data_IF_972899048752
#
_entry.id   IF_972899048752
#
_cell.length_a   1.000
_cell.length_b   1.000
_cell.length_c   1.000
_cell.angle_alpha   90.00
_cell.angle_beta   90.00
_cell.angle_gamma   90.00
#
_symmetry.space_group_name_H-M   'P 1'
#
loop_
_entity.id
_entity.type
_entity.pdbx_description
1 polymer ?
#
# COMPACT_ATOMS: atom_id res chain seq x y z
N UNK A 1 -37.82 -4.85 26.72
CA UNK A 1 -37.67 -5.18 25.47
C UNK A 1 -36.13 -4.52 25.26
N UNK A 2 -35.48 -5.11 24.53
CA UNK A 2 -34.29 -4.82 24.00
C UNK A 2 -34.48 -3.91 23.18
N UNK A 3 -34.20 -2.49 23.42
CA UNK A 3 -34.01 -1.64 22.17
C UNK A 3 -33.28 -1.42 21.53
N UNK A 4 -33.49 -2.10 20.38
CA UNK A 4 -32.79 -2.06 19.14
C UNK A 4 -31.77 -1.07 18.60
N UNK A 5 -29.94 -1.69 19.49
CA UNK A 5 -28.76 -0.68 19.36
C UNK A 5 -28.78 0.04 18.63
N UNK A 6 -28.47 1.43 18.37
CA UNK A 6 -27.99 1.76 16.88
C UNK A 6 -26.83 1.35 16.36
N UNK A 7 -27.72 1.03 15.17
CA UNK A 7 -26.71 0.99 13.99
C UNK A 7 -25.35 1.31 13.06
N UNK A 8 -24.62 0.87 13.49
CA UNK A 8 -23.56 1.86 13.00
C UNK A 8 -22.74 1.19 11.92
N UNK A 9 -23.35 1.33 10.20
CA UNK A 9 -22.44 0.25 9.47
C UNK A 9 -20.83 1.28 8.93
N UNK A 10 -20.06 0.41 9.04
CA UNK A 10 -18.39 1.20 8.55
C UNK A 10 -17.76 0.30 7.39
N UNK A 11 -17.71 0.96 6.53
CA UNK A 11 -17.06 0.71 5.19
C UNK A 11 -15.63 1.15 5.06
N UNK A 12 -14.80 -0.20 4.77
CA UNK A 12 -13.49 0.00 5.39
C UNK A 12 -12.58 -0.28 6.66
N UNK A 13 -11.80 -1.14 6.28
CA UNK A 13 -11.18 -1.70 8.01
C UNK A 13 -9.53 -1.09 7.82
N UNK A 14 -9.36 -0.30 6.90
CA UNK A 14 -8.59 0.72 7.28
C UNK A 14 -8.07 1.77 8.30
N UNK A 15 -6.95 2.64 8.32
CA UNK A 15 -7.21 3.35 10.14
C UNK A 15 -8.11 3.76 10.22
N UNK A 16 -8.75 4.74 9.34
CA UNK A 16 -10.20 5.95 9.73
C UNK A 16 -11.33 4.78 10.18
N UNK A 17 -11.42 3.29 9.87
CA UNK A 17 -12.54 2.42 10.13
C UNK A 17 -12.29 1.58 11.12
N UNK A 18 -10.99 1.54 11.52
CA UNK A 18 -10.67 0.66 12.70
C UNK A 18 -10.35 1.62 14.02
N UNK A 19 -9.59 3.22 13.62
CA UNK A 19 -10.00 4.12 15.07
C UNK A 19 -11.55 4.51 15.29
N UNK A 20 -12.19 4.78 14.38
CA UNK A 20 -13.76 4.46 14.80
C UNK A 20 -14.18 3.55 15.22
N UNK A 21 -13.98 2.52 15.14
CA UNK A 21 -14.21 1.29 15.31
C UNK A 21 -13.71 1.02 17.38
N UNK A 22 -12.39 1.90 17.39
CA UNK A 22 -11.90 2.33 18.79
C UNK A 22 -12.59 2.86 19.86
N UNK A 23 -12.70 4.02 19.43
CA UNK A 23 -13.53 5.67 19.75
C UNK A 23 -15.07 4.99 19.76
N UNK A 24 -15.52 4.28 19.25
CA UNK A 24 -16.95 3.97 19.53
C UNK A 24 -17.37 2.88 20.87
N UNK A 25 -15.66 1.99 21.44
CA UNK A 25 -16.03 1.20 22.78
C UNK A 25 -16.93 1.97 23.68
N UNK A 26 -17.69 0.40 24.57
CA UNK A 26 -18.69 1.44 25.25
C UNK A 26 -19.39 2.23 24.93
N UNK A 27 -20.26 2.64 23.84
CA UNK A 27 -21.24 3.30 23.11
C UNK A 27 -22.45 2.25 22.89
N UNK A 28 -23.63 2.70 23.23
CA UNK A 28 -24.38 1.69 23.03
C UNK A 28 -25.11 1.37 21.77
N UNK A 29 -23.75 0.98 20.73
CA UNK A 29 -24.21 1.00 19.22
C UNK A 29 -23.69 -0.52 18.95
N UNK A 30 -24.36 -0.84 17.72
CA UNK A 30 -23.63 -2.44 17.53
C UNK A 30 -23.09 -1.76 15.66
N UNK A 31 -22.20 -2.33 15.97
CA UNK A 31 -21.30 -1.80 14.24
C UNK A 31 -21.14 -3.20 13.56
N UNK A 32 -21.26 -2.93 12.25
CA UNK A 32 -20.59 -3.92 11.11
C UNK A 32 -19.58 -3.00 10.64
N UNK A 33 -18.62 -3.67 10.20
CA UNK A 33 -17.27 -3.35 9.56
C UNK A 33 -17.62 -4.09 8.37
N UNK A 34 -17.36 -3.45 7.17
CA UNK A 34 -17.74 -4.01 5.89
C UNK A 34 -16.13 -4.24 5.21
N UNK A 35 -15.78 -4.58 4.53
CA UNK A 35 -14.00 -4.51 3.72
C UNK A 35 -14.23 -5.89 2.96
N UNK A 36 -12.99 -5.09 1.81
CA UNK A 36 -13.69 -6.05 0.54
C UNK A 36 -11.96 -7.02 0.67
N UNK A 37 -11.02 -6.94 1.88
CA UNK A 37 -10.36 -7.77 2.23
C UNK A 37 -10.51 -8.11 3.74
N UNK A 38 -9.99 -9.65 4.11
CA UNK A 38 -9.81 -9.60 5.39
C UNK A 38 -8.84 -9.37 6.24
N UNK A 39 -8.22 -8.26 6.11
CA UNK A 39 -7.05 -8.22 6.70
C UNK A 39 -6.94 -6.75 6.78
N UNK A 40 -6.28 -5.81 7.96
CA UNK A 40 -6.21 -4.33 8.05
C UNK A 40 -4.68 -4.31 7.35
N UNK A 41 -4.12 -3.76 7.17
CA UNK A 41 -2.86 -3.19 6.03
C UNK A 41 -2.20 -1.63 6.46
N UNK A 42 -1.08 -2.12 7.23
CA UNK A 42 -0.06 -1.18 7.90
C UNK A 42 0.68 -0.35 6.46
N UNK A 43 0.15 0.19 5.74
CA UNK A 43 0.32 0.78 4.64
C UNK A 43 1.98 1.98 4.73
N UNK A 44 2.08 2.68 5.94
CA UNK A 44 3.62 3.45 5.89
C UNK A 44 4.80 2.10 5.47
N UNK A 45 4.45 1.08 6.14
CA UNK A 45 5.48 -0.34 5.87
C UNK A 45 5.49 -0.82 4.48
N UNK A 46 4.22 -0.35 3.33
CA UNK A 46 4.33 -0.93 2.67
C UNK A 46 5.46 -1.71 1.89
N UNK A 47 6.25 -0.44 1.41
CA UNK A 47 7.40 -0.08 0.47
C UNK A 47 8.81 -1.52 1.09
N UNK A 48 8.60 -1.82 2.65
CA UNK A 48 9.79 -2.23 2.93
C UNK A 48 9.26 -4.09 2.69
N UNK A 49 8.09 -4.19 2.39
CA UNK A 49 7.65 -5.02 1.45
C UNK A 49 8.14 -5.57 0.39
N UNK A 50 8.12 -4.40 -0.63
CA UNK A 50 8.36 -4.62 -1.60
C UNK A 50 9.99 -4.12 -1.87
N UNK A 51 10.66 -4.24 -1.13
CA UNK A 51 12.00 -4.03 -1.16
C UNK A 51 12.51 -5.12 0.07
N UNK A 52 11.62 -6.48 0.12
CA UNK A 52 12.63 -7.35 0.96
C UNK A 52 12.37 -7.74 1.98
N UNK A 53 12.56 -6.22 2.72
CA UNK A 53 12.69 -6.25 4.33
C UNK A 53 11.75 -6.55 5.36
N UNK A 54 10.73 -5.94 4.62
CA UNK A 54 9.55 -7.00 5.63
C UNK A 54 8.80 -8.29 5.11
N UNK A 55 8.20 -9.13 6.05
CA UNK A 55 7.38 -10.00 5.44
C UNK A 55 5.95 -9.74 4.89
N UNK A 56 5.15 -9.73 4.12
CA UNK A 56 3.49 -9.30 4.31
C UNK A 56 2.85 -9.65 5.62
N UNK A 57 3.29 -10.52 6.43
CA UNK A 57 2.57 -10.79 8.07
C UNK A 57 2.63 -9.96 8.58
N UNK A 58 3.92 -9.28 9.33
CA UNK A 58 3.86 -8.12 9.41
C UNK A 58 3.97 -6.96 9.96
N UNK A 59 2.34 -6.68 8.48
CA UNK A 59 2.27 -5.54 8.32
C UNK A 59 0.86 -5.85 7.94
N UNK A 60 0.14 -6.86 7.34
CA UNK A 60 -0.89 -7.70 7.40
C UNK A 60 -1.97 -7.96 8.59
N UNK A 61 -2.73 -7.73 8.80
CA UNK A 61 -2.91 -8.31 10.51
C UNK A 61 -4.75 -8.51 10.26
N UNK A 62 -5.21 -10.28 10.41
CA UNK A 62 -6.73 -10.31 10.14
C UNK A 62 -7.65 -9.39 11.12
N UNK A 63 -8.81 -8.87 9.87
CA UNK A 63 -9.60 -7.84 11.05
C UNK A 63 -10.17 -8.66 11.83
N UNK A 64 -10.62 -9.78 11.75
CA UNK A 64 -11.40 -10.57 12.94
C UNK A 64 -10.66 -10.62 13.58
N UNK A 65 -8.73 -10.96 14.03
CA UNK A 65 -8.21 -10.82 15.16
C UNK A 65 -8.12 -9.63 15.54
N UNK A 66 -8.12 -8.53 14.97
CA UNK A 66 -7.69 -7.23 16.32
C UNK A 66 -8.61 -7.13 16.53
N UNK A 67 -10.38 -7.32 16.42
CA UNK A 67 -11.72 -6.63 16.78
C UNK A 67 -12.06 -8.31 17.70
N UNK A 68 -11.67 -9.82 17.57
CA UNK A 68 -12.01 -10.78 18.53
C UNK A 68 -12.55 -10.15 20.07
N UNK A 69 -12.20 -9.30 20.37
CA UNK A 69 -12.29 -8.68 21.94
C UNK A 69 -13.72 -8.21 21.79
N UNK A 70 -14.14 -7.65 20.80
CA UNK A 70 -15.09 -6.59 20.77
C UNK A 70 -16.30 -7.25 20.30
N UNK A 71 -17.74 -7.97 21.21
CA UNK A 71 -18.83 -8.11 20.80
C UNK A 71 -19.75 -7.31 20.46
N UNK A 72 -19.65 -6.41 20.30
CA UNK A 72 -20.54 -5.12 19.86
C UNK A 72 -20.34 -5.24 18.11
N UNK A 73 -19.27 -5.68 17.78
CA UNK A 73 -18.95 -5.28 16.01
C UNK A 73 -18.89 -6.58 15.23
N UNK A 74 -19.90 -6.87 14.36
CA UNK A 74 -19.87 -7.94 13.26
C UNK A 74 -18.73 -7.20 11.89
N UNK A 75 -17.63 -8.23 11.72
CA UNK A 75 -17.14 -8.34 10.44
C UNK A 75 -17.82 -8.52 9.19
N UNK A 76 -17.97 -8.44 7.97
CA UNK A 76 -18.35 -9.07 6.78
C UNK A 76 -17.02 -8.62 5.60
N UNK A 77 -17.04 -9.92 5.18
CA UNK A 77 -16.16 -9.68 3.74
C UNK A 77 -17.31 -9.64 2.71
N UNK A 78 -16.71 -8.13 2.07
CA UNK A 78 -17.79 -7.91 0.60
C UNK A 78 -17.15 -6.63 0.56
N UNK A 79 -17.75 -6.63 -1.07
CA UNK A 79 -17.38 -5.35 -1.92
C UNK A 79 -18.23 -4.68 -1.78
N UNK A 80 -18.14 -3.72 -1.36
CA UNK A 80 -19.61 -2.53 -1.43
C UNK A 80 -19.86 -1.75 -2.94
N UNK A 81 -20.88 -1.90 -3.44
CA UNK A 81 -21.33 -1.75 -4.69
C UNK A 81 -21.91 -0.37 -4.64
N UNK A 82 -22.92 0.03 -3.89
CA UNK A 82 -23.65 1.18 -3.73
C UNK A 82 -24.23 1.40 -2.83
N UNK A 83 -24.79 2.43 -2.37
CA UNK A 83 -25.16 3.33 -1.18
C UNK A 83 -26.95 3.51 -1.40
N UNK A 84 -27.86 2.61 -0.97
CA UNK A 84 -29.50 3.02 -1.29
C UNK A 84 -29.66 4.48 0.09
N UNK A 85 -29.65 5.59 -0.43
CA UNK A 85 -29.95 6.31 0.93
C UNK A 85 -31.63 6.28 1.29
N UNK A 86 -32.07 6.42 0.43
CA UNK A 86 -33.71 6.33 0.83
C UNK A 86 -34.21 5.19 1.75
N UNK A 87 -33.56 3.95 1.28
CA UNK A 87 -33.41 2.49 2.15
C UNK A 87 -32.27 2.52 3.13
N UNK A 88 -31.67 3.00 3.41
CA UNK A 88 -30.45 3.01 4.42
C UNK A 88 -30.11 1.83 4.51
N UNK A 89 -29.57 1.50 3.47
CA UNK A 89 -28.71 0.27 2.82
C UNK A 89 -27.31 0.33 2.25
N UNK A 90 -26.67 -0.26 2.27
CA UNK A 90 -25.43 -0.60 1.91
C UNK A 90 -25.52 -1.83 1.22
N UNK A 91 -25.28 -1.29 -0.01
CA UNK A 91 -24.98 -2.74 -0.76
C UNK A 91 -24.00 -3.81 -1.46
N UNK A 92 -24.32 -4.80 -1.70
CA UNK A 92 -23.29 -5.73 -1.92
C UNK A 92 -22.89 -6.41 -2.79
N UNK A 93 -21.67 -6.92 -3.60
CA UNK A 93 -21.24 -7.40 -4.87
C UNK A 93 -22.29 -8.70 -4.94
N UNK A 94 -22.11 -9.38 -3.64
CA UNK A 94 -23.34 -10.78 -3.82
C UNK A 94 -25.02 -10.65 -3.87
N UNK A 95 -25.29 -9.46 -4.23
CA UNK A 95 -26.66 -9.17 -4.14
C UNK A 95 -27.61 -8.90 -2.62
N UNK A 96 -26.63 -8.98 -1.58
CA UNK A 96 -27.26 -8.69 -0.75
C UNK A 96 -26.83 -7.41 0.24
N UNK A 97 -27.95 -6.90 1.28
CA UNK A 97 -27.53 -5.46 1.39
C UNK A 97 -27.64 -5.80 3.22
N UNK A 98 -26.94 -4.77 3.29
CA UNK A 98 -26.65 -4.32 4.97
C UNK A 98 -27.47 -3.32 5.64
N UNK A 99 -28.26 -2.84 6.13
CA UNK A 99 -29.43 -1.78 6.59
C UNK A 99 -28.29 -1.22 7.97
N UNK A 100 -28.62 0.48 8.19
CA UNK A 100 -27.75 1.28 8.67
C UNK A 100 -28.74 2.18 9.29
N UNK A 101 -28.38 2.68 10.67
CA UNK A 101 -28.65 4.24 11.39
C UNK A 101 -27.90 5.28 10.49
N UNK A 102 -27.09 5.14 11.09
CA UNK A 102 -25.07 5.27 10.50
C UNK A 102 -24.36 5.00 9.64
N UNK A 103 -24.32 5.52 8.35
CA UNK A 103 -23.27 4.90 7.48
C UNK A 103 -21.60 5.95 7.68
N UNK A 104 -20.60 5.00 7.76
CA UNK A 104 -19.67 5.70 7.44
C UNK A 104 -18.54 5.29 6.25
N UNK A 105 -18.01 5.90 5.68
CA UNK A 105 -17.39 5.44 4.63
C UNK A 105 -16.04 5.67 4.80
N UNK A 106 -15.38 5.09 5.19
CA UNK A 106 -13.83 4.57 5.60
C UNK A 106 -12.97 3.78 4.66
N UNK A 107 -13.45 4.34 3.05
CA UNK A 107 -12.84 3.29 1.92
C UNK A 107 -11.21 3.25 1.61
N UNK A 108 -10.85 4.90 1.92
CA UNK A 108 -8.97 5.12 1.70
C UNK A 108 -9.06 5.12 0.55
N UNK A 109 -7.85 5.65 -0.04
CA UNK A 109 -7.75 6.65 -1.21
C UNK A 109 -6.56 5.26 -2.12
N UNK A 110 -6.87 5.42 -3.40
CA UNK A 110 -6.15 4.63 -4.94
C UNK A 110 -5.04 5.86 -5.23
N UNK A 111 -4.10 5.31 -5.82
CA UNK A 111 -3.18 5.88 -6.83
C UNK A 111 -4.13 6.36 -8.00
N UNK A 112 -3.55 7.05 -8.46
CA UNK A 112 -4.13 7.39 -10.05
C UNK A 112 -3.11 7.95 -11.06
N UNK A 113 -3.30 7.24 -11.74
CA UNK A 113 -2.51 7.90 -13.16
C UNK A 113 -2.85 9.06 -14.04
N UNK A 114 -3.60 9.66 -13.56
CA UNK A 114 -3.90 11.37 -14.29
C UNK A 114 -4.93 10.98 -16.00
N UNK A 115 -5.49 9.49 -16.31
CA UNK A 115 -6.22 9.77 -17.34
C UNK A 115 -5.35 8.47 -18.15
N UNK A 116 -4.31 8.41 -17.69
CA UNK A 116 -3.29 7.00 -18.34
C UNK A 116 -3.50 5.98 -17.82
N UNK A 117 -4.96 4.89 -17.58
CA UNK A 117 -4.51 3.77 -17.21
C UNK A 117 -3.61 2.59 -17.47
N UNK A 118 -3.43 2.77 -19.08
CA UNK A 118 -2.46 2.59 -19.20
C UNK A 118 -0.97 1.85 -19.30
N UNK A 119 -0.79 2.65 -17.87
CA UNK A 119 1.09 2.34 -17.40
C UNK A 119 0.85 1.70 -16.36
N UNK A 120 -0.33 1.67 -15.93
CA UNK A 120 -0.51 0.34 -14.61
C UNK A 120 0.19 -0.70 -14.80
N UNK A 121 0.34 -1.88 -16.27
CA UNK A 121 1.01 -2.73 -16.28
C UNK A 121 2.24 -2.99 -16.44
N UNK A 122 2.87 -1.53 -16.52
CA UNK A 122 4.48 -1.24 -16.56
C UNK A 122 5.20 -0.55 -15.46
N UNK A 123 3.99 0.27 -14.56
CA UNK A 123 4.67 1.05 -13.42
C UNK A 123 3.57 0.88 -12.47
N UNK A 124 3.34 -0.29 -12.23
CA UNK A 124 2.59 -0.12 -10.49
C UNK A 124 2.17 0.24 -9.99
N UNK A 125 1.25 0.72 -9.13
CA UNK A 125 1.14 1.41 -7.92
C UNK A 125 1.48 1.03 -6.47
N UNK A 126 1.65 1.35 -5.56
CA UNK A 126 1.91 0.95 -4.34
C UNK A 126 0.97 1.23 -3.16
N UNK A 127 -0.21 0.34 -3.02
CA UNK A 127 -1.20 0.38 -2.17
C UNK A 127 -2.21 -0.64 -1.52
N UNK A 128 -1.23 -1.68 -1.94
CA UNK A 128 -1.75 -3.47 -1.88
C UNK A 128 -0.70 -4.07 -1.26
N UNK A 129 -0.78 -5.21 -0.51
CA UNK A 129 0.19 -6.15 -0.72
C UNK A 129 0.22 -6.71 -1.94
N UNK A 130 -0.79 -7.16 -2.75
CA UNK A 130 -0.72 -7.61 -3.93
C UNK A 130 0.86 -6.89 -5.24
N UNK A 131 0.29 -5.41 -5.12
CA UNK A 131 1.21 -4.26 -5.44
C UNK A 131 2.47 -4.37 -5.04
N UNK A 132 3.02 -4.47 -3.89
CA UNK A 132 4.20 -4.82 -3.02
C UNK A 132 4.88 -5.76 -3.53
N UNK A 133 3.73 -7.17 -3.58
CA UNK A 133 4.32 -8.82 -4.19
C UNK A 133 5.30 -8.53 -5.33
N UNK A 134 4.26 -7.97 -5.98
CA UNK A 134 4.34 -7.61 -7.59
C UNK A 134 5.75 -6.63 -7.93
N UNK A 135 6.02 -5.85 -7.07
CA UNK A 135 6.99 -4.97 -7.23
C UNK A 135 8.07 -5.53 -6.95
N UNK A 136 8.15 -6.23 -5.60
CA UNK A 136 9.06 -7.04 -5.15
C UNK A 136 9.83 -8.32 -5.81
N UNK A 137 8.78 -9.01 -6.47
CA UNK A 137 8.93 -9.99 -7.89
C UNK A 137 9.90 -9.36 -8.99
N UNK A 138 9.23 -8.21 -9.31
CA UNK A 138 10.36 -7.59 -10.77
C UNK A 138 11.70 -6.64 -10.26
N UNK A 139 11.69 -6.65 -9.00
CA UNK A 139 12.74 -6.24 -8.94
C UNK A 139 14.03 -7.48 -8.57
N UNK A 140 13.22 -8.45 -7.90
CA UNK A 140 14.46 -9.86 -7.96
C UNK A 140 14.46 -10.26 -9.33
N UNK A 141 13.31 -10.34 -9.70
CA UNK A 141 13.50 -11.09 -10.91
C UNK A 141 14.79 -10.25 -12.29
N UNK A 142 14.54 -8.92 -12.24
CA UNK A 142 15.33 -8.16 -12.96
C UNK A 142 17.11 -7.97 -12.82
N UNK A 143 17.10 -8.70 -11.13
CA UNK A 143 18.70 -9.05 -10.76
C UNK A 143 18.74 -10.42 -11.77
N UNK A 144 18.11 -11.46 -11.28
CA UNK A 144 18.54 -13.05 -11.78
C UNK A 144 17.99 -12.91 -13.23
N UNK A 145 17.91 -11.98 -13.99
CA UNK A 145 17.62 -11.84 -15.65
C UNK A 145 19.22 -11.28 -16.10
N UNK A 146 19.51 -9.87 -15.52
CA UNK A 146 21.12 -9.66 -15.21
C UNK A 146 21.78 -10.44 -15.55
N UNK A 147 21.99 -11.38 -14.51
CA UNK A 147 22.97 -12.01 -14.39
C UNK A 147 22.88 -13.13 -15.69
N UNK A 148 22.36 -13.65 -15.92
CA UNK A 148 22.22 -14.58 -17.10
C UNK A 148 22.46 -13.51 -18.45
N UNK A 149 22.28 -12.17 -18.34
CA UNK A 149 21.84 -11.28 -19.84
C UNK A 149 23.83 -11.06 -20.09
N UNK A 150 23.97 -11.86 -21.52
CA UNK A 150 25.42 -11.32 -21.83
C UNK A 150 25.55 -9.90 -22.59
N UNK A 151 24.69 -9.18 -23.35
CA UNK A 151 24.53 -7.98 -23.76
C UNK A 151 24.80 -6.79 -22.87
N UNK A 152 25.91 -5.78 -22.96
CA UNK A 152 25.96 -4.79 -21.90
C UNK A 152 24.94 -4.33 -21.67
N UNK A 153 24.30 -3.46 -22.60
CA UNK A 153 22.91 -3.28 -22.81
C UNK A 153 21.90 -3.47 -22.36
N UNK A 154 21.47 -4.40 -22.61
CA UNK A 154 19.83 -4.86 -21.89
C UNK A 154 20.66 -5.07 -20.91
N UNK A 155 21.65 -5.84 -19.83
CA UNK A 155 22.64 -5.77 -18.55
C UNK A 155 22.05 -4.55 -17.60
N UNK A 156 21.99 -3.78 -18.51
CA UNK A 156 22.62 -2.39 -17.69
C UNK A 156 21.04 -1.88 -17.90
N UNK A 157 20.02 -2.25 -18.54
CA UNK A 157 18.30 -1.77 -18.71
C UNK A 157 17.99 -2.53 -17.73
N UNK A 158 18.15 -3.79 -17.33
CA UNK A 158 18.01 -4.44 -16.27
C UNK A 158 17.92 -4.01 -14.90
N UNK A 159 19.08 -3.72 -15.01
CA UNK A 159 19.81 -2.87 -13.18
C UNK A 159 19.23 -1.63 -13.22
N UNK A 160 18.70 -0.61 -13.98
CA UNK A 160 18.18 0.64 -14.11
C UNK A 160 16.28 0.32 -13.60
N UNK A 161 16.41 0.81 -12.41
CA UNK A 161 14.69 0.59 -11.67
C UNK A 161 14.68 2.19 -11.66
N UNK A 162 13.17 2.22 -12.42
CA UNK A 162 12.85 3.53 -12.51
C UNK A 162 11.38 3.63 -11.39
N UNK A 163 11.49 4.92 -10.71
CA UNK A 163 10.25 5.18 -9.72
C UNK A 163 9.73 6.08 -10.63
N UNK A 164 8.55 6.57 -10.14
CA UNK A 164 7.44 8.00 -10.73
C UNK A 164 6.79 8.51 -9.36
N UNK A 165 6.82 9.65 -8.97
CA UNK A 165 7.12 9.86 -7.72
C UNK A 165 7.64 10.34 -6.78
N UNK A 166 8.14 11.74 -6.56
CA UNK A 166 8.90 12.35 -5.49
C UNK A 166 8.21 12.35 -3.71
N UNK A 167 7.03 12.06 -3.92
CA UNK A 167 6.39 11.80 -2.98
C UNK A 167 7.30 11.01 -1.71
N UNK A 168 6.52 10.78 -0.22
CA UNK A 168 7.30 10.03 0.69
C UNK A 168 7.06 8.64 0.40
N UNK A 169 6.20 8.17 -0.24
CA UNK A 169 6.58 6.85 -1.01
C UNK A 169 7.53 6.52 -1.87
N UNK A 170 7.84 7.58 -3.05
CA UNK A 170 8.72 7.35 -4.24
C UNK A 170 10.24 7.43 -3.73
N UNK A 171 10.43 8.66 -2.57
CA UNK A 171 11.55 8.89 -1.82
C UNK A 171 11.91 7.34 -0.89
N UNK A 172 11.35 6.44 -0.06
CA UNK A 172 11.37 5.88 1.09
C UNK A 172 11.50 4.25 0.16
N UNK A 173 11.04 4.21 -1.16
CA UNK A 173 11.06 3.00 -1.67
C UNK A 173 12.73 3.28 -2.97
N UNK A 174 12.88 4.43 -3.25
CA UNK A 174 14.15 4.72 -3.82
C UNK A 174 15.26 4.49 -2.80
N UNK A 175 15.28 4.85 -1.59
CA UNK A 175 16.16 4.71 -0.63
C UNK A 175 16.18 3.25 -0.60
N UNK A 176 15.34 1.98 -0.41
CA UNK A 176 15.35 1.00 0.21
C UNK A 176 15.88 0.28 -1.03
N UNK A 177 15.27 0.70 -2.15
CA UNK A 177 16.03 -0.35 -3.78
C UNK A 177 17.74 0.09 -3.85
N UNK A 178 18.05 0.82 -3.38
CA UNK A 178 19.54 1.32 -3.51
C UNK A 178 20.31 0.21 -2.65
N UNK A 179 19.32 0.16 -0.80
CA UNK A 179 20.26 -0.33 0.00
C UNK A 179 20.00 -1.99 -0.44
N UNK A 180 19.07 -2.24 -1.12
CA UNK A 180 18.51 -4.00 -1.00
C UNK A 180 19.72 -3.84 -2.11
N UNK A 181 20.21 -3.40 -3.32
CA UNK A 181 21.00 -3.43 -4.74
C UNK A 181 22.69 -3.20 -3.68
N UNK A 182 22.75 -2.26 -3.51
CA UNK A 182 24.72 -2.36 -2.48
C UNK A 182 24.51 -2.90 -2.08
N UNK A 183 23.29 -3.25 -0.11
CA UNK A 183 23.93 -3.42 0.62
C UNK A 183 23.66 -5.24 0.36
N UNK A 184 22.02 -5.35 0.66
CA UNK A 184 21.92 -6.92 0.93
C UNK A 184 21.92 -7.51 -0.12
N UNK A 185 22.20 -7.19 -1.73
CA UNK A 185 22.17 -8.86 -2.46
C UNK A 185 23.77 -8.31 -2.88
N UNK A 186 24.85 -7.70 -2.10
CA UNK A 186 26.43 -7.50 -2.41
C UNK A 186 26.37 -8.63 -2.62
N UNK A 187 27.26 -9.39 -3.45
CA UNK A 187 28.09 -10.69 -3.82
C UNK A 187 27.54 -11.90 -3.85
N UNK A 188 25.81 -11.71 -3.68
CA UNK A 188 24.98 -13.09 -4.37
C UNK A 188 25.13 -13.35 -5.57
N UNK A 189 25.01 -12.71 -6.61
CA UNK A 189 25.46 -12.77 -7.63
C UNK A 189 27.24 -13.02 -8.26
N UNK A 190 27.09 -13.47 -9.65
CA UNK A 190 28.34 -13.85 -10.07
C UNK A 190 29.05 -13.20 -11.21
N UNK A 191 28.23 -12.44 -12.52
CA UNK A 191 28.10 -12.27 -13.62
C UNK A 191 28.09 -11.07 -13.60
N UNK A 192 27.42 -10.45 -12.31
CA UNK A 192 26.86 -8.60 -12.56
C UNK A 192 27.61 -8.56 -11.14
N UNK A 193 27.74 -7.22 -10.81
CA UNK A 193 28.28 -6.07 -9.63
C UNK A 193 26.61 -5.55 -9.02
N UNK A 194 25.71 -5.81 -8.35
CA UNK A 194 24.41 -5.19 -8.07
C UNK A 194 24.54 -3.83 -7.62
N UNK A 195 25.82 -3.17 -7.38
CA UNK A 195 26.17 -1.63 -7.17
C UNK A 195 26.06 -1.37 -8.01
N UNK A 196 25.89 -1.52 -9.06
CA UNK A 196 26.06 -1.15 -10.96
C UNK A 196 25.10 -0.90 -10.88
N UNK A 197 23.54 -1.56 -10.35
CA UNK A 197 21.79 -1.23 -10.51
C UNK A 197 21.80 0.99 -9.87
N UNK A 198 21.10 1.37 -11.20
CA UNK A 198 21.02 2.75 -11.07
C UNK A 198 18.88 2.92 -10.19
N UNK A 199 19.12 3.76 -9.51
CA UNK A 199 17.53 4.11 -8.98
C UNK A 199 17.45 5.34 -9.72
N UNK A 200 16.52 5.31 -10.45
CA UNK A 200 15.67 6.73 -11.35
C UNK A 200 14.86 7.23 -10.54
N UNK A 201 14.79 8.06 -10.03
CA UNK A 201 13.41 9.01 -9.33
C UNK A 201 13.42 10.02 -10.27
N UNK A 202 11.84 9.81 -11.12
CA UNK A 202 11.09 11.00 -11.48
C UNK A 202 10.22 11.73 -10.57
N UNK A 203 10.30 13.24 -10.47
CA UNK A 203 8.88 13.91 -10.35
C UNK A 203 9.23 15.04 -11.26
N UNK A 204 7.56 15.08 -11.66
CA UNK A 204 6.80 15.71 -12.25
C UNK A 204 7.26 17.62 -11.60
N UNK A 205 7.26 17.87 -9.92
CA UNK A 205 7.63 18.83 -9.36
C UNK A 205 8.66 19.48 -9.33
N UNK A 206 8.98 20.70 -9.05
CA UNK A 206 10.77 21.35 -8.74
C UNK A 206 11.46 20.04 -7.59
N UNK A 207 11.02 19.24 -7.13
CA UNK A 207 11.54 19.04 -5.85
C UNK A 207 11.15 17.64 -5.28
N UNK A 208 11.53 16.47 -4.87
CA UNK A 208 11.10 15.54 -4.12
C UNK A 208 10.51 16.25 -2.72
N UNK A 209 9.47 15.43 -2.13
CA UNK A 209 8.59 15.68 -0.94
C UNK A 209 7.90 17.60 -0.77
N UNK A 210 7.54 17.30 -2.09
CA UNK A 210 7.39 18.87 -2.22
C UNK A 210 6.62 19.70 -1.19
N UNK A 211 5.82 18.90 -0.10
CA UNK A 211 4.70 19.47 0.92
C UNK A 211 5.50 19.55 2.61
N UNK A 212 6.81 18.89 2.50
CA UNK A 212 7.48 19.53 3.63
C UNK A 212 8.24 20.85 3.37
N UNK A 213 9.12 21.45 4.31
CA UNK A 213 10.17 22.25 4.29
C UNK A 213 11.18 22.01 3.21
N UNK A 214 11.26 23.00 2.73
CA UNK A 214 12.39 23.16 1.66
C UNK A 214 14.06 22.88 1.82
N UNK A 215 14.04 22.73 3.21
CA UNK A 215 16.10 22.77 4.14
C UNK A 215 15.50 20.98 3.64
N UNK A 216 14.25 20.09 4.16
CA UNK A 216 13.99 18.36 4.62
C UNK A 216 14.17 18.22 2.84
N UNK A 217 13.81 19.02 2.15
CA UNK A 217 13.45 18.48 0.97
C UNK A 217 14.68 17.84 -0.06
N UNK A 218 15.55 18.67 0.13
CA UNK A 218 17.54 19.37 -0.22
C UNK A 218 18.06 18.12 0.79
N UNK A 219 17.66 18.17 1.89
CA UNK A 219 17.97 17.21 2.64
C UNK A 219 18.14 15.53 2.07
N UNK A 220 16.93 15.46 1.78
CA UNK A 220 16.02 14.06 1.29
C UNK A 220 17.16 14.00 -0.20
N UNK A 221 17.00 14.78 -0.78
CA UNK A 221 17.67 15.09 -2.35
C UNK A 221 18.91 14.30 -1.92
N UNK A 222 19.50 14.93 -1.32
CA UNK A 222 21.49 14.80 -1.35
C UNK A 222 21.73 13.20 -0.52
N UNK A 223 20.50 12.81 0.43
CA UNK A 223 20.85 12.18 0.69
C UNK A 223 20.30 10.63 -0.47
N UNK A 224 19.67 10.67 -1.33
CA UNK A 224 19.51 10.11 -2.50
C UNK A 224 20.62 9.69 -3.23
N UNK A 225 20.88 11.00 -3.69
CA UNK A 225 22.27 11.26 -4.30
C UNK A 225 23.20 10.66 -3.92
N UNK A 226 23.41 10.24 -2.53
CA UNK A 226 24.70 9.90 -1.64
C UNK A 226 24.72 7.90 -1.97
N UNK A 227 23.06 7.46 -2.08
CA UNK A 227 23.00 6.36 -2.07
C UNK A 227 23.10 5.89 -3.72
N UNK A 228 23.51 6.30 -4.86
CA UNK A 228 23.97 6.44 -6.28
C UNK A 228 22.53 6.45 -7.03
#
# INVERSE_FOLDING_TARGET
MDEAKHHVVIVGAGFGGLELTRALAGAPVRITMIDKRNHHLFQPLLYQVATTALATSEIAWPIRHLLRKRKDVTTLLGTVIGVDRAGKRVLLDDGSAVGYDTLVLATGARHAYFGHDEWEPFAPGLKTLEDATTIRRRILLAFEQAERETDPARRQALLTLVIVGGGPTGVELAGTIAELAHDTLRGEFRNIDTRQARVVLIEAGDRVLANFAPELSAYAQKALERLG
#
